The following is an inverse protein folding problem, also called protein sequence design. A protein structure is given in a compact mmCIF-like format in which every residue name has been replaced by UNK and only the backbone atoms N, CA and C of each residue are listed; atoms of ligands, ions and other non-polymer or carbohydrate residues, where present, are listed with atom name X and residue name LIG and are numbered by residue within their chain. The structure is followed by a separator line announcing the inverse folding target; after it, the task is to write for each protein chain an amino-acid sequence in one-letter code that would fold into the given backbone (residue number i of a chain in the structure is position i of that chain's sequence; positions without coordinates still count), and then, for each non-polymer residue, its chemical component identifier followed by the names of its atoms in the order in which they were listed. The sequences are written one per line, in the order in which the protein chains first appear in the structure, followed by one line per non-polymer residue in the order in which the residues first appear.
data_IF_568824484183
#
_entry.id   IF_568824484183
#
_cell.length_a   1.000
_cell.length_b   1.000
_cell.length_c   1.000
_cell.angle_alpha   90.00
_cell.angle_beta   90.00
_cell.angle_gamma   90.00
#
_symmetry.space_group_name_H-M   'P 1'
#
loop_
_entity.id
_entity.type
_entity.pdbx_description
1 polymer ?
#
# COMPACT_ATOMS: atom_id res chain seq x y z
N UNK A 1 -45.54 12.22 -34.53
CA UNK A 1 -45.42 10.34 -34.10
C UNK A 1 -43.61 10.45 -34.69
N UNK A 2 -43.01 10.23 -33.23
CA UNK A 2 -41.58 9.73 -33.61
C UNK A 2 -40.76 11.24 -34.25
N UNK A 3 -39.16 10.81 -33.61
CA UNK A 3 -38.79 9.98 -32.89
C UNK A 3 -38.01 10.51 -31.86
N UNK A 4 -37.91 9.46 -30.70
CA UNK A 4 -37.04 9.76 -29.37
C UNK A 4 -35.72 9.63 -29.64
N UNK A 5 -34.88 10.99 -29.17
CA UNK A 5 -33.71 11.05 -29.28
C UNK A 5 -33.49 10.36 -27.99
N UNK A 6 -32.10 9.28 -28.36
CA UNK A 6 -31.31 7.97 -27.68
C UNK A 6 -30.43 9.15 -27.32
N UNK A 7 -30.24 9.55 -26.23
CA UNK A 7 -29.12 10.31 -25.49
C UNK A 7 -27.97 9.36 -25.22
N UNK A 8 -27.22 8.81 -26.37
CA UNK A 8 -26.10 8.24 -26.08
C UNK A 8 -25.22 8.60 -25.04
N UNK A 9 -24.95 7.88 -23.69
CA UNK A 9 -24.35 7.93 -22.98
C UNK A 9 -22.24 8.18 -23.19
N UNK A 10 -21.87 9.04 -23.86
CA UNK A 10 -20.79 9.59 -23.82
C UNK A 10 -19.63 9.76 -22.99
N UNK A 11 -19.61 8.38 -21.96
CA UNK A 11 -18.73 8.17 -21.09
C UNK A 11 -17.56 8.77 -21.14
N UNK A 12 -17.25 9.90 -20.79
CA UNK A 12 -15.63 10.45 -20.50
C UNK A 12 -14.78 9.92 -19.98
N UNK A 13 -14.36 8.80 -20.73
CA UNK A 13 -13.65 8.02 -19.87
C UNK A 13 -11.92 8.24 -20.31
N UNK A 14 -11.63 9.63 -20.80
CA UNK A 14 -10.73 10.33 -21.11
C UNK A 14 -9.69 11.41 -20.02
N UNK A 15 -8.94 10.65 -18.80
CA UNK A 15 -8.51 11.63 -17.63
C UNK A 15 -7.19 10.88 -17.39
N UNK A 16 -7.06 9.54 -16.97
CA UNK A 16 -6.35 8.75 -16.13
C UNK A 16 -5.35 8.77 -16.81
N UNK A 17 -4.48 9.10 -17.79
CA UNK A 17 -3.46 8.26 -18.38
C UNK A 17 -1.99 9.54 -18.19
N UNK A 18 -2.43 10.79 -17.57
CA UNK A 18 -0.89 11.28 -17.26
C UNK A 18 -0.54 11.08 -15.80
N UNK A 19 -1.56 11.01 -15.12
CA UNK A 19 -1.69 10.64 -13.46
C UNK A 19 -0.86 9.53 -13.31
N UNK A 20 -1.42 8.44 -13.87
CA UNK A 20 -1.00 6.78 -14.55
C UNK A 20 0.14 6.52 -14.43
N UNK A 21 0.92 7.31 -15.08
CA UNK A 21 2.43 7.91 -15.91
C UNK A 21 3.24 8.53 -14.98
N UNK A 22 2.99 9.31 -13.95
CA UNK A 22 3.54 10.01 -13.10
C UNK A 22 4.12 8.97 -12.14
N UNK A 23 2.47 7.93 -11.64
CA UNK A 23 2.85 7.09 -10.57
C UNK A 23 3.65 6.14 -11.24
N UNK A 24 3.73 5.44 -12.07
CA UNK A 24 4.58 4.52 -12.92
C UNK A 24 6.20 4.75 -12.35
N UNK A 25 6.21 6.32 -12.98
CA UNK A 25 7.63 6.33 -13.10
C UNK A 25 8.22 7.11 -11.49
N UNK A 26 7.21 7.14 -10.52
CA UNK A 26 7.35 7.31 -9.06
C UNK A 26 7.92 5.76 -8.60
N UNK A 27 7.29 4.82 -8.39
CA UNK A 27 7.40 3.48 -8.36
C UNK A 27 8.66 2.94 -9.21
N UNK A 28 9.09 3.06 -10.34
CA UNK A 28 10.43 2.82 -11.11
C UNK A 28 11.66 3.22 -10.18
N UNK A 29 11.40 4.43 -9.74
CA UNK A 29 12.23 5.01 -9.02
C UNK A 29 12.56 4.43 -7.41
N UNK A 30 11.33 4.27 -6.88
CA UNK A 30 11.49 3.71 -5.48
C UNK A 30 11.65 2.07 -5.82
N UNK A 31 11.78 1.39 -6.72
CA UNK A 31 11.76 -0.18 -6.69
C UNK A 31 13.02 -0.10 -5.97
N UNK A 32 14.75 0.44 -5.75
CA UNK A 32 15.67 -0.12 -5.16
C UNK A 32 15.86 -0.64 -3.61
N UNK A 33 15.18 0.88 -3.26
CA UNK A 33 14.95 1.11 -1.54
C UNK A 33 13.43 -0.24 -1.41
N UNK A 34 12.18 -0.66 -2.28
CA UNK A 34 11.12 -1.41 -1.84
C UNK A 34 11.87 -2.62 -1.80
N UNK A 35 12.84 -3.15 -2.73
CA UNK A 35 13.82 -4.00 -3.06
C UNK A 35 14.36 -4.65 -1.22
N UNK A 36 15.49 -3.77 -0.90
CA UNK A 36 16.32 -3.66 0.07
C UNK A 36 14.86 -4.13 1.54
N UNK A 37 14.04 -3.10 1.25
CA UNK A 37 13.33 -3.48 2.43
C UNK A 37 12.29 -4.97 2.17
N UNK A 38 12.20 -5.22 1.26
CA UNK A 38 11.77 -6.47 1.27
C UNK A 38 12.26 -7.64 1.55
N UNK A 39 14.20 -7.84 0.87
CA UNK A 39 15.13 -8.13 1.43
C UNK A 39 15.20 -8.13 3.04
N UNK A 40 15.47 -7.24 3.58
CA UNK A 40 14.76 -7.37 5.04
C UNK A 40 14.16 -8.10 5.65
N UNK A 41 12.61 -7.83 5.49
CA UNK A 41 11.40 -8.44 6.10
C UNK A 41 11.59 -9.83 5.65
N UNK A 42 12.41 -10.04 5.00
CA UNK A 42 11.79 -11.47 4.25
C UNK A 42 13.32 -12.45 4.69
N UNK A 43 14.34 -11.84 5.02
CA UNK A 43 15.24 -12.35 5.94
C UNK A 43 14.95 -12.10 7.63
N UNK A 44 14.02 -11.50 8.09
CA UNK A 44 14.35 -11.54 9.22
C UNK A 44 12.27 -11.36 9.75
N UNK A 45 11.86 -13.16 9.52
CA UNK A 45 10.46 -13.24 9.47
C UNK A 45 9.88 -13.33 11.00
N UNK A 46 9.16 -13.69 11.49
CA UNK A 46 8.38 -13.03 12.44
C UNK A 46 7.61 -13.90 12.44
N UNK A 47 6.66 -14.53 13.76
CA UNK A 47 5.93 -15.67 14.01
C UNK A 47 4.43 -14.84 13.89
N UNK A 48 2.97 -15.41 13.57
CA UNK A 48 1.96 -14.54 14.08
C UNK A 48 2.13 -14.68 15.04
N UNK A 49 1.40 -12.79 15.97
CA UNK A 49 1.61 -12.83 16.92
C UNK A 49 2.76 -12.14 17.71
N UNK A 50 3.65 -12.25 16.78
CA UNK A 50 5.32 -11.91 17.89
C UNK A 50 6.13 -10.80 16.47
N UNK A 51 5.40 -10.29 15.64
CA UNK A 51 6.04 -9.61 14.69
C UNK A 51 6.24 -8.15 15.55
N UNK A 52 7.04 -7.96 16.28
CA UNK A 52 8.06 -6.69 17.30
C UNK A 52 8.62 -6.05 16.33
N UNK A 53 9.39 -6.60 15.36
CA UNK A 53 10.51 -5.91 14.66
C UNK A 53 9.79 -5.30 13.46
N UNK A 54 9.03 -6.08 13.00
CA UNK A 54 8.36 -5.80 11.73
C UNK A 54 7.16 -4.81 11.89
N UNK A 55 6.31 -4.82 12.60
CA UNK A 55 5.57 -4.04 12.94
C UNK A 55 6.34 -2.84 13.53
N UNK A 56 7.56 -2.33 14.04
CA UNK A 56 8.07 -1.54 14.64
C UNK A 56 8.84 -0.86 12.94
N UNK A 57 9.41 -1.43 12.41
CA UNK A 57 10.08 -1.36 10.82
C UNK A 57 8.82 -0.83 10.07
N UNK A 58 7.25 -1.60 9.93
CA UNK A 58 6.71 -0.52 8.86
C UNK A 58 5.87 0.51 9.65
N UNK A 59 6.21 0.87 10.77
CA UNK A 59 5.61 1.88 11.36
C UNK A 59 6.57 3.23 11.35
N UNK A 60 7.91 2.89 11.32
CA UNK A 60 9.10 3.40 10.92
C UNK A 60 9.08 4.14 9.60
N UNK A 61 8.70 3.54 8.70
CA UNK A 61 9.07 3.82 7.30
C UNK A 61 8.07 4.58 6.86
N UNK A 62 6.47 4.21 7.39
CA UNK A 62 5.27 4.80 6.55
C UNK A 62 5.01 6.73 7.66
N UNK A 63 6.02 6.55 8.80
CA UNK A 63 6.26 7.78 9.55
C UNK A 63 7.41 8.66 8.33
N UNK A 64 8.22 8.25 7.89
CA UNK A 64 8.86 8.66 7.16
C UNK A 64 8.42 9.58 5.88
N UNK A 65 7.77 8.42 5.53
CA UNK A 65 6.56 9.00 4.40
C UNK A 65 5.46 10.03 4.26
N UNK A 66 5.63 10.74 5.80
CA UNK A 66 4.36 11.82 6.05
C UNK A 66 2.99 11.19 6.78
N UNK A 67 2.91 9.54 7.05
CA UNK A 67 1.96 9.00 7.84
C UNK A 67 1.15 9.66 9.39
N UNK A 68 0.71 10.10 9.41
CA UNK A 68 0.09 9.76 10.60
C UNK A 68 -0.25 8.42 10.81
N UNK A 69 0.78 7.96 12.28
CA UNK A 69 0.97 6.36 12.52
C UNK A 69 0.93 5.82 13.72
N UNK A 70 -0.26 5.04 14.19
CA UNK A 70 -0.63 4.54 15.71
C UNK A 70 -0.13 2.94 15.59
N UNK A 71 0.91 2.54 16.38
CA UNK A 71 1.56 1.45 16.05
C UNK A 71 1.12 0.83 17.50
N UNK A 72 1.26 -0.31 17.48
CA UNK A 72 0.62 -1.41 18.60
C UNK A 72 -1.16 -1.60 18.77
N UNK A 73 -1.19 -1.50 17.80
CA UNK A 73 -2.92 -1.96 17.31
C UNK A 73 -3.08 -3.24 17.04
N UNK A 74 -4.03 -3.92 18.88
CA UNK A 74 -4.53 -5.23 18.74
C UNK A 74 -3.25 -5.85 18.66
N UNK A 75 -1.82 -5.94 19.45
CA UNK A 75 -0.34 -6.40 19.15
C UNK A 75 0.59 -5.11 18.61
N UNK A 76 1.30 -6.24 17.72
CA UNK A 76 2.10 -5.69 16.49
C UNK A 76 1.71 -4.83 15.66
N UNK A 77 0.34 -4.19 15.48
CA UNK A 77 -0.28 -4.19 14.05
C UNK A 77 -0.08 -2.60 14.10
N UNK A 78 0.04 -1.80 12.66
CA UNK A 78 0.50 -0.58 12.51
C UNK A 78 -0.63 -0.33 11.89
N UNK A 79 -1.53 0.81 11.91
CA UNK A 79 -2.33 2.10 11.22
C UNK A 79 -1.96 3.05 11.08
N UNK A 80 -2.23 3.50 9.76
CA UNK A 80 -1.14 4.26 9.33
C UNK A 80 -2.32 5.44 8.00
N UNK A 81 -2.69 6.26 8.40
CA UNK A 81 -3.45 7.63 7.61
C UNK A 81 -2.60 8.35 7.30
N UNK A 82 -2.91 8.82 5.99
CA UNK A 82 -2.44 10.10 5.33
C UNK A 82 -3.76 10.91 4.82
N UNK A 83 -3.93 12.21 5.14
CA UNK A 83 -4.69 13.23 4.56
C UNK A 83 -4.23 13.90 3.69
N UNK A 84 -4.97 13.77 2.44
CA UNK A 84 -4.95 14.70 1.22
C UNK A 84 -5.99 15.59 1.28
N UNK A 85 -6.96 16.42 1.39
CA UNK A 85 -7.79 17.04 0.91
C UNK A 85 -9.10 16.38 1.08
N UNK A 86 -9.94 16.72 0.32
CA UNK A 86 -11.49 16.38 0.24
C UNK A 86 -11.47 14.76 -0.93
N UNK A 87 -12.34 13.71 -0.83
CA UNK A 87 -12.19 13.10 -1.48
C UNK A 87 -12.83 11.51 -0.88
N UNK A 88 -12.90 10.71 -1.99
CA UNK A 88 -13.22 9.47 -1.07
C UNK A 88 -11.76 8.67 -0.29
N UNK A 89 -12.13 8.21 0.43
CA UNK A 89 -11.34 7.27 1.22
C UNK A 89 -10.86 5.68 0.61
N UNK A 90 -9.73 5.46 0.82
CA UNK A 90 -9.27 4.30 0.27
C UNK A 90 -8.69 3.36 1.55
N UNK A 91 -8.60 2.22 2.35
CA UNK A 91 -8.27 1.69 2.85
C UNK A 91 -7.34 0.23 1.78
N UNK A 92 -5.99 0.39 2.27
CA UNK A 92 -5.14 -1.03 1.87
C UNK A 92 -5.00 -1.36 2.91
N UNK A 93 -4.74 -2.86 2.83
CA UNK A 93 -4.78 -4.12 4.76
C UNK A 93 -3.97 -5.02 3.84
N UNK A 94 -2.76 -5.15 4.67
CA UNK A 94 -1.58 -6.48 4.66
C UNK A 94 -1.39 -6.67 5.96
N UNK A 95 -1.23 -8.22 5.54
CA UNK A 95 -0.45 -9.23 6.97
C UNK A 95 0.80 -9.09 6.88
N UNK A 96 1.41 -9.86 7.90
CA UNK A 96 3.44 -9.20 8.14
C UNK A 96 3.85 -10.79 8.89
N UNK A 97 3.08 -11.65 9.23
CA UNK A 97 3.31 -12.61 9.48
C UNK A 97 3.90 -13.72 8.86
N UNK A 98 5.12 -14.27 9.38
CA UNK A 98 5.55 -15.50 8.85
C UNK A 98 5.06 -16.70 9.05
N UNK A 99 5.36 -17.98 8.53
CA UNK A 99 5.36 -19.20 8.69
C UNK A 99 6.43 -20.08 9.84
N UNK A 100 6.26 -20.58 10.51
CA UNK A 100 7.79 -21.82 11.24
C UNK A 100 7.98 -22.92 10.61
N UNK A 101 8.71 -22.60 9.57
CA UNK A 101 9.08 -23.59 8.22
C UNK A 101 10.39 -23.11 8.11
N UNK A 102 11.38 -23.99 7.36
CA UNK A 102 12.52 -23.69 6.96
C UNK A 102 12.41 -23.54 5.79
N UNK A 103 13.23 -22.33 5.37
CA UNK A 103 12.99 -21.99 3.94
C UNK A 103 13.53 -22.93 2.84
N UNK A 104 13.08 -23.31 1.90
CA UNK A 104 13.77 -24.12 0.99
C UNK A 104 14.47 -23.34 -0.16
N UNK A 105 14.38 -22.54 -0.56
CA UNK A 105 14.55 -21.12 -1.73
C UNK A 105 15.29 -20.35 -0.73
N UNK A 106 15.57 -19.22 -2.05
CA UNK A 106 15.98 -18.11 -0.99
C UNK A 106 15.16 -16.74 -1.93
#
# INVERSE_FOLDING_TARGET
MKPCFLLVLLSLHVAAAPAQKVVRDSVDREIPSLLKLYQHLHANPEISFQEEKTGQRLGEEMKKLGFEVTQNVGGFGVVCVLKNGKGPTILVRTDTDALPVKEATG
#
